data_IF_035078386890
#
_entry.id   IF_035078386890
#
_cell.length_a   1.000
_cell.length_b   1.000
_cell.length_c   1.000
_cell.angle_alpha   90.00
_cell.angle_beta   90.00
_cell.angle_gamma   90.00
#
_symmetry.space_group_name_H-M   'P 1'
#
loop_
_entity.id
_entity.type
_entity.pdbx_description
1 polymer ?
#
# COMPACT_ATOMS: atom_id res chain seq x y z
N UNK A 1 26.26 -14.76 -55.08
CA UNK A 1 25.30 -14.85 -54.43
C UNK A 1 24.76 -14.65 -52.66
N UNK A 2 26.20 -14.87 -52.19
CA UNK A 2 26.34 -14.36 -50.78
C UNK A 2 26.28 -13.22 -49.85
N UNK A 3 26.57 -12.15 -50.79
CA UNK A 3 26.91 -10.85 -50.76
C UNK A 3 25.07 -9.99 -50.11
N UNK A 4 24.52 -10.35 -50.58
CA UNK A 4 23.19 -9.97 -50.05
C UNK A 4 22.20 -10.17 -48.98
N UNK A 5 22.45 -11.20 -48.36
CA UNK A 5 22.09 -11.88 -47.41
C UNK A 5 23.20 -11.54 -46.08
N UNK A 6 23.95 -10.86 -46.55
CA UNK A 6 24.93 -10.57 -45.16
C UNK A 6 24.63 -9.17 -44.62
N UNK A 7 24.14 -8.13 -45.64
CA UNK A 7 23.57 -6.93 -45.61
C UNK A 7 22.13 -6.85 -45.17
N UNK A 8 21.33 -7.48 -45.50
CA UNK A 8 20.39 -7.82 -44.76
C UNK A 8 20.50 -8.20 -42.92
N UNK A 9 21.31 -9.01 -42.43
CA UNK A 9 21.58 -9.34 -41.69
C UNK A 9 22.15 -8.00 -40.43
N UNK A 10 22.99 -6.77 -40.89
CA UNK A 10 23.31 -6.02 -40.58
C UNK A 10 22.28 -4.87 -40.20
N UNK A 11 21.47 -4.71 -41.14
CA UNK A 11 20.91 -3.66 -40.94
C UNK A 11 19.26 -4.02 -40.61
N UNK A 12 18.77 -5.10 -39.76
CA UNK A 12 17.46 -4.87 -39.07
C UNK A 12 17.63 -4.59 -37.87
N UNK A 13 18.82 -4.67 -37.28
CA UNK A 13 18.82 -3.97 -35.73
C UNK A 13 18.83 -2.22 -35.69
N UNK A 14 19.10 -2.15 -36.97
CA UNK A 14 19.22 -0.39 -37.10
C UNK A 14 17.87 -0.06 -37.53
N UNK A 15 17.01 -0.81 -38.28
CA UNK A 15 15.54 -0.42 -38.29
C UNK A 15 14.54 -1.05 -36.83
N UNK A 16 14.19 -1.61 -36.26
CA UNK A 16 14.52 -2.12 -35.25
C UNK A 16 14.53 -0.90 -33.75
N UNK A 17 15.61 -0.08 -34.00
CA UNK A 17 16.28 0.77 -33.24
C UNK A 17 15.27 2.04 -33.87
N UNK A 18 15.64 2.45 -34.96
CA UNK A 18 14.83 3.36 -35.57
C UNK A 18 13.21 3.81 -35.39
N UNK A 19 12.82 2.25 -35.71
CA UNK A 19 11.10 2.52 -35.50
C UNK A 19 10.67 2.26 -33.86
N UNK A 20 11.86 1.38 -32.71
CA UNK A 20 11.47 2.04 -31.03
C UNK A 20 11.74 3.45 -31.25
N UNK A 21 13.07 4.27 -31.54
CA UNK A 21 12.80 5.54 -31.55
C UNK A 21 12.15 6.53 -31.71
N UNK A 22 11.19 5.74 -32.81
CA UNK A 22 9.83 6.48 -33.46
C UNK A 22 8.82 6.39 -32.97
N UNK A 23 8.72 5.52 -31.83
CA UNK A 23 7.42 4.94 -31.18
C UNK A 23 7.56 5.49 -29.74
N UNK A 24 8.86 5.68 -29.39
CA UNK A 24 9.02 6.26 -28.16
C UNK A 24 9.10 7.97 -28.31
N UNK A 25 9.51 8.50 -29.70
CA UNK A 25 9.02 9.98 -29.81
C UNK A 25 7.64 10.30 -30.11
N UNK A 26 6.72 9.16 -30.59
CA UNK A 26 5.53 9.54 -30.44
C UNK A 26 4.70 9.16 -29.04
N UNK A 27 5.19 8.56 -27.89
CA UNK A 27 5.07 8.32 -26.85
C UNK A 27 4.93 9.54 -25.84
N UNK A 28 5.74 10.41 -25.98
CA UNK A 28 5.75 11.85 -25.58
C UNK A 28 5.21 12.79 -26.12
N UNK A 29 3.87 12.40 -25.97
CA UNK A 29 2.44 13.89 -26.16
C UNK A 29 2.55 13.91 -24.84
N UNK A 30 2.68 15.55 -24.39
CA UNK A 30 2.91 16.22 -22.98
C UNK A 30 1.68 15.96 -22.78
N UNK A 31 1.04 16.17 -21.05
CA UNK A 31 -0.09 16.16 -20.95
C UNK A 31 -0.74 17.71 -21.00
N UNK A 32 -1.74 17.85 -21.83
CA UNK A 32 -2.12 19.15 -21.85
C UNK A 32 -2.45 19.66 -20.88
N UNK A 33 -2.17 21.04 -20.18
CA UNK A 33 -1.87 21.84 -19.45
C UNK A 33 -3.14 21.88 -18.74
N UNK A 34 -4.14 21.40 -18.07
CA UNK A 34 -5.00 22.52 -17.46
C UNK A 34 -5.05 23.26 -16.82
N UNK A 35 -4.80 24.52 -16.76
CA UNK A 35 -4.76 25.83 -16.59
C UNK A 35 -5.45 25.79 -15.51
N UNK A 36 -4.85 25.70 -14.06
CA UNK A 36 -6.22 26.30 -13.25
C UNK A 36 -6.46 27.64 -13.40
N UNK A 37 -7.65 28.18 -13.32
CA UNK A 37 -8.29 29.47 -12.96
C UNK A 37 -8.07 29.71 -11.60
N UNK A 38 -6.84 30.82 -11.34
CA UNK A 38 -7.35 31.12 -9.88
C UNK A 38 -7.85 32.45 -9.85
N UNK A 39 -9.37 32.00 -9.61
CA UNK A 39 -10.40 32.71 -9.39
C UNK A 39 -10.81 33.01 -7.96
N UNK A 40 -10.05 34.28 -7.46
CA UNK A 40 -10.19 34.57 -5.90
C UNK A 40 -11.53 35.36 -6.00
N UNK A 41 -12.31 35.09 -4.68
CA UNK A 41 -13.24 35.88 -4.51
C UNK A 41 -12.66 35.79 -2.72
N UNK A 42 -12.66 37.17 -2.70
CA UNK A 42 -12.70 37.48 -1.37
C UNK A 42 -13.96 38.09 -0.32
N UNK A 43 -14.08 37.86 0.90
CA UNK A 43 -14.58 38.64 2.23
C UNK A 43 -16.01 38.11 2.16
N UNK A 44 -16.23 37.37 3.26
CA UNK A 44 -17.22 37.80 4.83
C UNK A 44 -16.97 37.71 6.02
N UNK A 45 -16.69 38.48 7.20
CA UNK A 45 -16.74 38.82 8.10
C UNK A 45 -17.04 38.22 9.11
N UNK A 46 -16.69 37.69 10.75
CA UNK A 46 -17.43 37.97 12.00
C UNK A 46 -16.89 36.88 12.43
N UNK A 47 -16.93 36.68 13.53
CA UNK A 47 -17.11 37.22 14.90
C UNK A 47 -17.06 36.83 16.32
N UNK A 48 -15.65 37.33 17.17
CA UNK A 48 -15.05 37.05 18.23
C UNK A 48 -16.65 36.73 19.13
N UNK A 49 -16.03 35.96 20.13
CA UNK A 49 -16.36 35.97 21.72
C UNK A 49 -16.92 34.25 22.13
N UNK A 50 -16.15 33.94 23.43
CA UNK A 50 -15.72 34.59 24.48
C UNK A 50 -15.81 33.13 25.64
N UNK A 51 -14.97 32.92 26.45
CA UNK A 51 -15.02 32.20 27.93
C UNK A 51 -16.55 31.72 28.09
N UNK A 52 -15.97 30.32 29.15
CA UNK A 52 -16.38 29.95 30.42
C UNK A 52 -15.28 29.07 30.89
N UNK A 53 -14.35 28.40 31.78
CA UNK A 53 -14.04 28.34 33.09
C UNK A 53 -15.59 27.79 33.82
N UNK A 54 -14.86 26.70 34.30
CA UNK A 54 -15.24 25.96 35.58
C UNK A 54 -14.82 24.97 36.22
N UNK A 55 -13.60 24.74 36.76
CA UNK A 55 -13.80 24.15 37.94
C UNK A 55 -14.32 23.25 38.56
N UNK A 56 -13.57 21.81 39.38
CA UNK A 56 -14.00 21.95 40.77
C UNK A 56 -13.71 19.78 40.45
N UNK A 57 -13.83 19.44 41.08
CA UNK A 57 -13.32 17.69 41.59
C UNK A 57 -12.78 16.51 42.37
N UNK A 58 -11.93 17.40 43.07
CA UNK A 58 -10.63 16.74 44.09
C UNK A 58 -11.82 15.78 44.83
N UNK A 59 -11.40 14.34 45.18
CA UNK A 59 -11.61 13.78 46.54
C UNK A 59 -10.59 12.36 47.48
N UNK A 60 -10.29 13.09 48.27
CA UNK A 60 -9.30 12.68 49.53
C UNK A 60 -10.04 11.87 50.07
N UNK A 61 -10.02 10.12 50.86
CA UNK A 61 -9.83 9.96 52.18
C UNK A 61 -9.22 8.57 51.93
N UNK A 62 -8.27 8.38 52.43
CA UNK A 62 -7.80 8.31 53.45
C UNK A 62 -8.43 7.20 54.55
N UNK A 63 -7.84 5.85 54.88
CA UNK A 63 -7.99 4.92 55.70
C UNK A 63 -6.62 4.01 56.08
N UNK A 64 -6.33 4.31 57.88
CA UNK A 64 -5.13 4.20 57.75
C UNK A 64 -5.37 2.61 59.06
N UNK A 65 -5.22 1.30 59.24
CA UNK A 65 -5.22 0.56 60.00
C UNK A 65 -3.83 -0.70 60.23
N UNK A 66 -2.95 -0.45 60.63
CA UNK A 66 -1.98 -0.75 61.91
C UNK A 66 -2.57 -2.47 62.36
N UNK A 67 -1.08 -3.24 61.89
CA UNK A 67 -0.70 -4.69 62.85
C UNK A 67 -1.37 -5.98 62.46
N UNK A 68 -0.33 -6.88 62.60
CA UNK A 68 -0.17 -8.39 63.39
C UNK A 68 0.37 -8.84 62.10
N UNK A 69 2.05 -9.09 62.88
CA UNK A 69 2.69 -9.73 62.62
C UNK A 69 2.26 -11.78 63.29
N UNK A 70 2.60 -12.53 62.53
CA UNK A 70 3.39 -13.97 62.90
C UNK A 70 3.07 -14.88 61.68
N UNK A 71 3.97 -15.19 60.72
CA UNK A 71 4.99 -16.48 61.43
C UNK A 71 3.91 -17.95 61.50
N UNK A 72 3.99 -18.70 60.24
CA UNK A 72 4.32 -20.24 60.06
C UNK A 72 4.78 -20.81 59.08
N UNK A 73 6.08 -21.14 59.09
CA UNK A 73 6.72 -21.92 57.95
C UNK A 73 6.77 -23.41 58.61
N UNK A 74 6.18 -24.21 58.18
CA UNK A 74 6.34 -25.93 58.40
C UNK A 74 5.61 -26.57 57.89
N UNK A 75 5.63 -27.31 56.37
CA UNK A 75 6.54 -28.66 55.85
C UNK A 75 5.29 -29.91 56.04
N UNK A 76 4.44 -29.90 54.76
CA UNK A 76 3.58 -31.34 54.91
C UNK A 76 3.46 -31.44 53.55
N UNK A 77 3.89 -32.53 52.61
CA UNK A 77 3.55 -33.16 51.54
C UNK A 77 3.29 -34.38 52.30
N UNK A 78 1.61 -35.60 51.48
CA UNK A 78 2.13 -35.99 50.76
C UNK A 78 0.76 -36.08 49.95
N UNK A 79 1.02 -35.87 48.85
CA UNK A 79 0.04 -37.69 47.40
C UNK A 79 -1.22 -37.67 47.86
N UNK A 80 -2.47 -37.10 47.67
CA UNK A 80 -3.13 -37.99 46.99
C UNK A 80 -4.53 -37.20 46.19
N UNK A 81 -4.12 -37.33 45.00
CA UNK A 81 -5.44 -37.54 44.01
C UNK A 81 -6.52 -36.20 43.77
N UNK A 82 -6.55 -35.90 42.51
CA UNK A 82 -7.88 -35.52 41.92
C UNK A 82 -8.27 -34.15 41.92
N UNK A 83 -8.21 -32.92 41.63
CA UNK A 83 -8.54 -32.13 40.92
C UNK A 83 -8.18 -31.50 40.13
N UNK A 84 -8.94 -32.20 38.56
CA UNK A 84 -9.48 -31.60 37.60
C UNK A 84 -8.62 -30.36 37.18
N UNK A 85 -7.90 -30.77 36.07
CA UNK A 85 -6.99 -30.12 35.15
C UNK A 85 -7.96 -29.50 34.48
N UNK A 86 -8.00 -27.86 34.69
CA UNK A 86 -8.46 -26.67 34.04
C UNK A 86 -8.26 -27.15 32.83
N UNK A 87 -9.17 -26.88 31.52
CA UNK A 87 -8.87 -26.46 30.21
C UNK A 87 -8.50 -25.31 29.98
N UNK A 88 -6.99 -25.31 29.46
CA UNK A 88 -5.72 -23.89 29.41
C UNK A 88 -6.67 -23.60 28.36
N UNK A 89 -6.86 -21.98 28.12
CA UNK A 89 -7.44 -21.06 27.62
C UNK A 89 -6.98 -21.61 25.79
N UNK A 90 -7.59 -21.66 25.39
CA UNK A 90 -7.45 -22.32 23.57
C UNK A 90 -6.65 -21.32 22.96
N UNK A 91 -5.58 -22.14 23.02
CA UNK A 91 -4.08 -21.66 22.23
C UNK A 91 -4.45 -21.91 20.53
N UNK A 92 -5.55 -22.33 20.12
CA UNK A 92 -6.29 -22.24 18.92
C UNK A 92 -6.97 -20.71 18.47
N UNK A 93 -6.66 -19.66 18.76
CA UNK A 93 -6.91 -18.75 17.94
C UNK A 93 -6.47 -18.72 16.80
N UNK A 94 -7.53 -19.97 16.02
CA UNK A 94 -7.43 -20.37 14.46
C UNK A 94 -6.97 -19.41 13.77
N UNK A 95 -5.81 -19.84 12.83
CA UNK A 95 -5.77 -18.78 11.43
C UNK A 95 -6.95 -18.85 10.70
N UNK A 96 -7.42 -17.78 10.90
CA UNK A 96 -8.81 -17.28 9.90
C UNK A 96 -8.32 -16.61 9.15
N UNK A 97 -8.41 -17.54 8.03
CA UNK A 97 -8.01 -17.57 6.21
C UNK A 97 -8.86 -16.34 6.40
N UNK A 98 -7.92 -15.40 5.63
CA UNK A 98 -7.83 -13.52 5.40
C UNK A 98 -9.28 -14.17 4.30
N UNK A 99 -9.90 -12.72 4.87
CA UNK A 99 -11.19 -12.50 3.80
C UNK A 99 -10.87 -12.68 2.78
N UNK A 100 -11.53 -12.07 1.77
CA UNK A 100 -11.39 -11.82 0.27
C UNK A 100 -11.34 -10.83 0.50
N UNK A 101 -11.48 -9.68 0.67
CA UNK A 101 -11.54 -8.43 0.80
C UNK A 101 -9.80 -8.16 1.67
N UNK A 102 -9.43 -8.80 2.18
CA UNK A 102 -8.11 -8.80 3.14
C UNK A 102 -7.44 -9.53 2.37
N UNK A 103 -7.14 -10.08 1.07
CA UNK A 103 -6.58 -11.07 0.52
C UNK A 103 -6.47 -9.91 -0.69
N UNK A 104 -7.32 -9.18 -1.13
CA UNK A 104 -7.62 -8.73 -2.63
C UNK A 104 -6.33 -7.01 -2.05
N UNK A 105 -6.64 -6.43 -0.97
CA UNK A 105 -5.89 -5.62 -0.54
C UNK A 105 -4.19 -5.82 -0.32
N UNK A 106 -3.93 -7.14 0.30
CA UNK A 106 -2.45 -7.76 0.59
C UNK A 106 -1.76 -7.44 -0.88
N UNK A 107 -2.65 -8.37 -1.95
CA UNK A 107 -2.36 -8.33 -3.63
C UNK A 107 -2.16 -7.11 -3.74
N UNK A 108 -3.10 -6.09 -3.95
CA UNK A 108 -2.70 -4.70 -4.21
C UNK A 108 -0.95 -4.25 -3.44
N UNK A 109 -0.90 -4.48 -2.54
CA UNK A 109 0.38 -4.07 -2.02
C UNK A 109 1.44 -4.91 -2.57
N UNK A 110 1.24 -6.06 -2.98
CA UNK A 110 2.32 -6.47 -3.01
C UNK A 110 2.41 -6.50 -4.29
N UNK A 111 1.77 -5.87 -5.20
CA UNK A 111 1.66 -5.73 -6.88
C UNK A 111 2.42 -4.25 -6.86
N UNK A 112 1.95 -3.56 -6.23
CA UNK A 112 2.51 -2.47 -6.07
C UNK A 112 4.03 -2.19 -5.58
N UNK A 113 4.36 -3.02 -4.52
CA UNK A 113 5.78 -3.03 -4.10
C UNK A 113 6.81 -3.51 -5.05
N UNK A 114 6.14 -4.67 -6.02
CA UNK A 114 7.10 -5.22 -6.88
C UNK A 114 7.38 -4.56 -8.12
N UNK A 115 6.45 -3.52 -8.47
CA UNK A 115 6.89 -3.04 -9.45
C UNK A 115 7.05 -1.79 -8.95
N UNK A 116 7.23 -1.04 -7.95
CA UNK A 116 8.41 -0.23 -7.29
C UNK A 116 9.84 -1.04 -7.36
N UNK A 117 10.00 -1.75 -6.74
CA UNK A 117 10.98 -2.37 -6.69
C UNK A 117 11.98 -2.67 -8.13
N UNK A 118 10.97 -3.06 -9.17
CA UNK A 118 11.81 -3.68 -10.47
C UNK A 118 12.16 -2.05 -11.47
N UNK A 119 11.48 -1.00 -10.76
CA UNK A 119 11.73 0.27 -11.02
C UNK A 119 13.00 1.32 -9.99
N UNK A 120 13.13 0.73 -8.82
CA UNK A 120 13.72 1.15 -8.40
C UNK A 120 15.51 0.72 -8.70
N UNK A 121 15.25 -0.82 -8.98
CA UNK A 121 16.54 -1.54 -9.50
C UNK A 121 17.18 -1.54 -11.13
N UNK A 122 16.14 -0.23 -11.91
CA UNK A 122 16.19 -0.06 -12.90
C UNK A 122 16.80 1.52 -12.90
N UNK A 123 17.30 1.87 -12.01
CA UNK A 123 17.68 3.50 -11.34
C UNK A 123 16.40 4.57 -11.22
N UNK A 124 15.00 4.28 -11.35
CA UNK A 124 14.48 4.78 -11.24
C UNK A 124 13.85 5.27 -9.27
N UNK A 125 13.01 6.09 -9.46
CA UNK A 125 12.79 6.41 -8.06
C UNK A 125 11.27 6.35 -7.63
N UNK A 126 10.32 6.29 -6.72
CA UNK A 126 8.85 6.48 -6.85
C UNK A 126 8.84 7.75 -7.41
N UNK A 127 9.15 9.06 -7.18
CA UNK A 127 8.97 10.43 -7.99
C UNK A 127 9.03 10.05 -9.54
N UNK A 128 9.67 9.75 -9.85
CA UNK A 128 10.51 9.43 -11.73
C UNK A 128 9.09 8.64 -12.05
N UNK A 129 8.64 7.50 -11.22
CA UNK A 129 7.62 6.73 -12.03
C UNK A 129 6.42 7.10 -11.90
N UNK A 130 6.05 8.33 -10.94
CA UNK A 130 4.86 9.00 -10.58
C UNK A 130 5.30 10.18 -12.28
N UNK A 131 5.65 11.15 -11.95
CA UNK A 131 6.35 11.67 -13.27
C UNK A 131 6.36 11.10 -14.91
N UNK A 132 6.62 9.99 -14.97
CA UNK A 132 6.74 9.15 -16.03
C UNK A 132 5.69 8.99 -16.52
N UNK A 133 5.12 8.07 -15.39
CA UNK A 133 3.89 7.39 -15.90
C UNK A 133 3.11 8.12 -15.89
N UNK A 134 2.77 9.03 -15.40
CA UNK A 134 1.30 9.89 -15.21
C UNK A 134 0.68 9.67 -14.34
N UNK A 135 0.75 8.83 -14.02
CA UNK A 135 -0.69 7.47 -12.99
C UNK A 135 -0.71 8.38 -11.76
N UNK A 136 0.31 8.58 -10.87
CA UNK A 136 0.59 9.69 -9.69
C UNK A 136 0.53 11.10 -9.41
N UNK A 137 -0.11 11.36 -9.09
CA UNK A 137 0.27 12.86 -8.95
C UNK A 137 1.50 12.93 -7.77
N UNK A 138 2.30 13.89 -8.23
CA UNK A 138 3.69 14.52 -7.62
C UNK A 138 2.90 15.99 -6.82
N UNK A 139 3.36 16.00 -5.50
CA UNK A 139 3.09 17.21 -4.99
C UNK A 139 4.68 17.63 -4.07
N UNK A 140 4.50 19.36 -4.03
CA UNK A 140 5.61 19.34 -2.94
C UNK A 140 4.90 20.06 -1.71
N UNK A 141 5.74 19.51 -0.92
CA UNK A 141 5.54 19.31 0.62
C UNK A 141 6.49 19.70 1.41
N UNK A 142 7.02 21.28 1.96
CA UNK A 142 7.83 21.84 3.02
C UNK A 142 9.17 21.83 1.89
N UNK A 143 9.34 22.35 0.74
CA UNK A 143 10.40 22.05 -0.41
C UNK A 143 10.80 20.90 -1.15
N UNK A 144 9.94 19.64 -0.15
CA UNK A 144 10.49 18.55 -0.73
C UNK A 144 9.48 17.92 -1.69
N UNK A 145 9.74 17.12 -2.87
CA UNK A 145 8.62 15.68 -4.05
C UNK A 145 8.33 14.82 -3.01
N UNK A 146 7.05 14.53 -3.73
CA UNK A 146 6.44 13.69 -2.77
C UNK A 146 4.82 12.60 -3.54
N UNK A 147 5.14 11.62 -3.40
CA UNK A 147 3.87 10.80 -3.96
C UNK A 147 3.18 10.53 -3.08
N UNK A 148 2.23 11.34 -2.44
CA UNK A 148 1.32 11.25 -1.54
C UNK A 148 0.54 9.70 -1.47
N UNK A 149 -0.03 10.10 -2.79
CA UNK A 149 -0.94 8.83 -3.26
C UNK A 149 -0.55 7.85 -3.56
N UNK A 150 0.33 7.70 -4.12
CA UNK A 150 1.27 6.24 -4.47
C UNK A 150 1.80 5.16 -2.88
N UNK A 151 2.11 6.38 -2.09
CA UNK A 151 2.69 5.79 -0.66
C UNK A 151 2.01 5.03 0.62
N UNK A 152 0.19 5.44 0.22
CA UNK A 152 -0.59 4.95 0.88
C UNK A 152 -0.38 3.39 0.28
N UNK A 153 -0.21 2.99 -1.12
CA UNK A 153 -0.44 1.25 -1.56
C UNK A 153 0.81 0.87 -0.57
N UNK A 154 1.49 1.40 -0.74
CA UNK A 154 3.10 0.72 0.05
C UNK A 154 2.84 0.08 1.49
N UNK A 155 1.73 -0.05 2.28
CA UNK A 155 1.38 -0.27 3.71
C UNK A 155 -0.37 -0.24 3.76
N UNK A 156 -0.23 -1.49 4.30
CA UNK A 156 -2.29 -1.89 4.41
C UNK A 156 -2.95 -1.05 5.42
N UNK A 157 -1.92 -0.68 6.04
CA UNK A 157 -2.93 0.18 7.21
C UNK A 157 -3.18 1.55 6.64
N UNK A 158 -2.69 1.93 5.48
CA UNK A 158 -2.63 3.04 4.55
C UNK A 158 -3.35 3.27 3.69
N UNK A 159 -3.34 2.39 2.68
CA UNK A 159 -4.42 1.72 1.78
C UNK A 159 -5.73 2.22 1.66
N UNK A 160 -6.18 3.09 1.26
CA UNK A 160 -7.72 3.47 1.14
C UNK A 160 -8.65 2.52 0.96
N UNK A 161 -9.78 3.04 2.43
CA UNK A 161 -11.66 2.19 1.61
C UNK A 161 -11.61 1.72 0.59
N UNK A 162 -11.68 2.32 -0.31
CA UNK A 162 -12.02 2.26 -1.65
C UNK A 162 -10.54 2.45 -2.71
N UNK A 163 -9.94 1.48 -3.02
CA UNK A 163 -8.50 1.39 -3.68
C UNK A 163 -8.66 1.46 -4.85
N UNK A 164 -8.22 2.20 -5.93
CA UNK A 164 -8.21 2.46 -7.33
C UNK A 164 -7.01 1.21 -7.86
N UNK A 165 -7.51 0.08 -7.97
CA UNK A 165 -7.15 -1.02 -8.18
C UNK A 165 -6.29 -1.07 -9.33
N UNK A 166 -6.96 -0.54 -10.43
CA UNK A 166 -6.28 -0.06 -11.78
C UNK A 166 -5.61 0.86 -12.18
N UNK A 167 -4.90 1.77 -11.15
CA UNK A 167 -4.24 2.92 -11.26
C UNK A 167 -2.83 2.11 -10.72
N UNK A 168 -2.94 0.94 -10.12
CA UNK A 168 -1.92 0.10 -9.36
C UNK A 168 -1.32 -0.71 -10.57
N UNK A 169 -2.34 -1.30 -11.41
CA UNK A 169 -2.03 -2.35 -12.32
C UNK A 169 -1.55 -1.47 -13.69
N UNK A 170 -2.09 -0.29 -13.37
CA UNK A 170 -1.83 0.45 -14.94
C UNK A 170 -0.01 0.81 -14.18
N UNK A 171 0.19 1.11 -13.30
CA UNK A 171 1.77 1.17 -12.78
C UNK A 171 3.03 -0.02 -12.91
N UNK A 172 2.44 -1.23 -12.87
CA UNK A 172 2.86 -2.35 -12.78
C UNK A 172 3.22 -2.46 -14.36
N UNK A 173 2.26 -2.27 -15.07
CA UNK A 173 2.17 -2.61 -17.15
C UNK A 173 3.58 -1.60 -17.31
N UNK A 174 3.44 0.22 -16.69
CA UNK A 174 4.05 0.51 -16.97
C UNK A 174 5.67 0.67 -16.60
N UNK A 175 6.00 0.16 -15.61
CA UNK A 175 7.19 -0.60 -15.49
C UNK A 175 7.84 -1.93 -16.13
N UNK A 176 6.79 -3.27 -16.79
CA UNK A 176 6.94 -4.23 -17.06
C UNK A 176 7.51 -3.91 -19.03
N UNK A 177 6.88 -2.14 -19.65
CA UNK A 177 7.45 -2.08 -20.69
C UNK A 177 8.49 -0.72 -20.64
N UNK A 178 8.63 -0.17 -19.67
CA UNK A 178 9.95 0.73 -19.33
C UNK A 178 11.16 0.07 -18.82
N UNK A 179 11.32 -0.41 -17.82
CA UNK A 179 12.33 -1.62 -17.28
C UNK A 179 12.86 -2.20 -17.71
N UNK A 180 14.08 -2.31 -17.80
CA UNK A 180 14.90 -3.57 -18.19
C UNK A 180 15.11 -4.45 -17.12
N UNK A 181 14.21 -5.57 -17.37
CA UNK A 181 13.71 -6.71 -16.37
C UNK A 181 14.08 -7.99 -16.59
N UNK A 182 14.94 -8.60 -15.40
CA UNK A 182 15.55 -9.59 -15.52
C UNK A 182 14.15 -10.66 -15.69
N UNK A 183 14.03 -11.96 -16.41
CA UNK A 183 12.71 -12.81 -16.12
C UNK A 183 12.10 -13.49 -15.38
N UNK A 184 12.89 -13.36 -13.69
CA UNK A 184 12.29 -13.62 -13.09
C UNK A 184 11.28 -12.46 -12.41
N UNK A 185 11.67 -11.23 -12.34
CA UNK A 185 11.27 -9.68 -11.67
C UNK A 185 10.34 -9.39 -12.55
N UNK A 186 10.25 -9.77 -13.75
CA UNK A 186 8.86 -9.88 -14.92
C UNK A 186 8.13 -10.90 -14.58
N UNK A 187 8.35 -12.35 -14.43
CA UNK A 187 7.06 -12.99 -13.88
C UNK A 187 6.78 -13.10 -12.94
N UNK A 188 7.29 -12.62 -11.77
CA UNK A 188 6.73 -12.18 -11.18
C UNK A 188 5.54 -10.69 -10.84
N UNK A 189 5.93 -10.04 -11.04
CA UNK A 189 5.12 -8.75 -11.09
C UNK A 189 3.73 -9.18 -12.20
N UNK A 190 4.18 -10.06 -13.48
CA UNK A 190 2.82 -10.48 -14.08
C UNK A 190 1.80 -11.33 -13.33
N UNK A 191 2.37 -12.50 -12.70
CA UNK A 191 1.69 -13.19 -11.24
C UNK A 191 0.84 -12.54 -10.63
N UNK A 192 1.89 -11.20 -9.85
CA UNK A 192 0.86 -10.59 -8.67
C UNK A 192 -0.12 -9.54 -9.60
N UNK A 193 -0.17 -9.29 -10.73
CA UNK A 193 -0.71 -8.78 -11.80
C UNK A 193 -2.13 -9.38 -11.81
N UNK A 194 -1.85 -10.57 -12.42
CA UNK A 194 -2.90 -11.67 -12.70
C UNK A 194 -3.76 -11.73 -11.49
N UNK A 195 -3.33 -12.04 -10.63
CA UNK A 195 -3.96 -12.24 -8.87
C UNK A 195 -4.69 -11.50 -8.54
N UNK A 196 -4.44 -9.96 -8.53
CA UNK A 196 -4.96 -8.67 -8.65
C UNK A 196 -6.33 -9.04 -9.27
N UNK A 197 -5.94 -8.69 -10.17
CA UNK A 197 -6.95 -9.27 -11.41
C UNK A 197 -8.38 -10.06 -11.11
N UNK A 198 -7.88 -11.10 -10.79
CA UNK A 198 -8.29 -12.43 -10.16
C UNK A 198 -9.76 -12.10 -9.13
N UNK A 199 -8.55 -11.79 -8.43
CA UNK A 199 -9.74 -11.12 -6.97
C UNK A 199 -10.52 -9.75 -7.43
N UNK A 200 -10.05 -8.92 -8.04
CA UNK A 200 -11.00 -7.53 -8.56
C UNK A 200 -12.50 -8.45 -9.07
N UNK A 201 -12.11 -9.00 -9.93
CA UNK A 201 -12.97 -9.82 -10.60
C UNK A 201 -14.43 -10.50 -9.67
N UNK A 202 -13.62 -11.55 -8.85
CA UNK A 202 -14.20 -12.10 -7.92
C UNK A 202 -14.90 -11.48 -7.05
N UNK A 203 -14.83 -10.13 -6.83
CA UNK A 203 -15.58 -9.11 -6.02
C UNK A 203 -16.53 -8.28 -6.35
N UNK A 204 -16.04 -8.10 -8.06
CA UNK A 204 -17.66 -6.95 -8.68
C UNK A 204 -18.15 -8.54 -8.48
N UNK A 205 -18.41 -9.82 -8.48
CA UNK A 205 -19.48 -10.67 -8.42
C UNK A 205 -20.13 -11.01 -7.20
N UNK A 206 -19.28 -10.83 -6.40
CA UNK A 206 -19.85 -11.02 -5.20
C UNK A 206 -20.32 -10.17 -3.80
N UNK A 207 -20.37 -9.11 -4.45
CA UNK A 207 -20.66 -7.91 -3.53
C UNK A 207 -22.45 -8.27 -3.10
N UNK A 208 -23.42 -8.72 -3.50
CA UNK A 208 -24.56 -9.47 -3.68
C UNK A 208 -24.92 -9.36 -1.92
N UNK A 209 -24.38 -9.59 -1.44
CA UNK A 209 -24.65 -10.02 0.38
C UNK A 209 -25.06 -8.79 1.10
N UNK A 210 -26.06 -8.07 0.84
CA UNK A 210 -26.37 -6.98 1.81
C UNK A 210 -26.50 -8.03 3.14
N UNK A 211 -25.45 -7.40 4.08
CA UNK A 211 -25.42 -7.64 5.41
C UNK A 211 -26.84 -6.90 6.38
N UNK A 212 -27.67 -7.33 7.17
CA UNK A 212 -28.59 -6.95 7.16
C UNK A 212 -28.59 -5.79 8.29
#
# INVERSE_FOLDING_TARGET
>A
MLSLLFIASVCLPALVCALFLHRLLRAQRPPRRRRISTGRRLLRTGKLRSRRRTAGGEHRVAALAIGGSHEEYETRTPRRSAVEAAPAPNVASARREPSRDAEFRHALVVLMFDALECWERSGGTRITLAERSGIWHVTCDDGRLRVRSMERYLSLARLPKQPRWRDVVRSAHYVLSHAPLADDDRSRVLAAEEKVRTLARRRAFGGGERQP
#
